data_IF_167024619061
#
_entry.id   IF_167024619061
#
_cell.length_a   1.000
_cell.length_b   1.000
_cell.length_c   1.000
_cell.angle_alpha   90.00
_cell.angle_beta   90.00
_cell.angle_gamma   90.00
#
_symmetry.space_group_name_H-M   'P 1'
#
loop_
_entity.id
_entity.type
_entity.pdbx_description
1 polymer ?
#
# COMPACT_ATOMS: atom_id res chain seq x y z
N UNK A 1 0.24 15.62 -9.56
CA UNK A 1 0.56 14.57 -8.34
C UNK A 1 2.27 14.79 -8.52
N UNK A 2 2.74 15.10 -9.60
CA UNK A 2 4.25 14.90 -9.88
C UNK A 2 4.76 15.72 -9.09
N UNK A 3 4.39 16.90 -8.42
CA UNK A 3 5.26 17.66 -7.51
C UNK A 3 5.00 17.43 -5.91
N UNK A 4 6.47 16.54 -5.59
CA UNK A 4 6.24 15.66 -4.53
C UNK A 4 7.64 16.73 -3.77
N UNK A 5 7.62 17.42 -2.83
CA UNK A 5 8.77 18.20 -1.84
C UNK A 5 8.49 18.25 -0.38
N UNK A 6 10.09 18.39 -0.24
CA UNK A 6 10.09 18.02 1.66
C UNK A 6 10.24 16.59 2.22
N UNK A 7 10.39 15.89 1.39
CA UNK A 7 10.37 14.59 1.35
C UNK A 7 11.37 13.86 2.89
N UNK A 8 11.03 13.42 4.00
CA UNK A 8 11.63 13.09 5.15
C UNK A 8 11.31 11.75 5.79
N UNK A 9 11.82 11.19 6.21
CA UNK A 9 11.83 9.51 6.30
C UNK A 9 11.94 9.57 7.63
N UNK A 10 11.42 8.96 8.89
CA UNK A 10 11.49 8.52 10.34
C UNK A 10 10.78 6.97 11.07
N UNK A 11 10.95 6.91 12.04
CA UNK A 11 10.47 6.12 12.75
C UNK A 11 8.90 6.02 12.57
N UNK A 12 8.38 5.05 12.24
CA UNK A 12 6.58 4.35 12.14
C UNK A 12 6.16 4.01 13.54
N UNK A 13 6.35 4.92 14.49
CA UNK A 13 6.00 3.92 16.26
C UNK A 13 4.58 4.39 16.51
N UNK A 14 4.13 4.66 15.67
CA UNK A 14 2.39 5.04 16.39
C UNK A 14 1.45 5.06 15.16
N UNK A 15 1.67 4.35 14.47
CA UNK A 15 0.57 4.16 13.41
C UNK A 15 -0.89 3.47 13.39
N UNK A 16 -1.71 4.60 12.58
CA UNK A 16 -3.01 3.89 12.62
C UNK A 16 -3.32 2.41 11.63
N UNK A 17 -2.89 2.85 10.79
CA UNK A 17 -3.14 1.70 9.67
C UNK A 17 -1.96 0.60 9.83
N UNK A 18 -0.85 0.67 10.44
CA UNK A 18 0.38 -0.33 10.19
C UNK A 18 0.80 -0.51 11.97
N UNK A 19 0.57 -1.72 11.90
CA UNK A 19 1.04 -2.37 13.72
C UNK A 19 2.57 -3.63 13.48
N UNK A 20 3.75 -2.80 13.79
CA UNK A 20 4.68 -4.05 13.78
C UNK A 20 4.35 -5.15 14.73
N UNK A 21 4.56 -6.59 14.56
CA UNK A 21 4.04 -8.07 15.57
C UNK A 21 5.45 -8.68 15.38
N UNK A 22 5.40 -9.20 16.65
CA UNK A 22 6.40 -11.01 16.12
C UNK A 22 5.43 -11.74 17.06
N UNK A 23 5.44 -13.03 16.18
CA UNK A 23 5.15 -14.06 16.29
C UNK A 23 5.55 -14.69 16.97
N UNK A 24 5.79 -15.31 18.30
CA UNK A 24 6.67 -16.46 18.97
C UNK A 24 5.98 -17.85 19.03
N UNK A 25 6.55 -18.75 18.40
CA UNK A 25 6.16 -20.40 18.05
C UNK A 25 6.95 -21.35 18.31
N UNK A 26 6.56 -22.12 18.44
CA UNK A 26 7.39 -23.83 18.62
C UNK A 26 7.06 -24.72 17.14
N UNK A 27 8.07 -25.08 16.45
CA UNK A 27 7.97 -25.47 14.91
C UNK A 27 9.03 -27.11 15.33
N UNK A 28 8.39 -28.04 15.24
CA UNK A 28 8.84 -29.30 15.74
C UNK A 28 9.99 -29.41 17.44
N UNK A 29 9.63 -29.05 17.83
CA UNK A 29 10.29 -28.61 19.33
C UNK A 29 10.95 -27.76 19.55
N UNK A 30 11.88 -26.84 18.13
CA UNK A 30 12.12 -25.65 17.90
C UNK A 30 11.29 -24.44 18.63
N UNK A 31 12.26 -23.29 19.13
CA UNK A 31 11.62 -22.20 19.19
C UNK A 31 12.23 -21.49 18.01
N UNK A 32 10.81 -20.11 17.79
CA UNK A 32 11.18 -19.52 16.38
C UNK A 32 10.17 -18.26 17.28
N UNK A 33 10.56 -17.87 16.01
CA UNK A 33 10.03 -16.06 15.86
C UNK A 33 9.69 -15.43 14.83
N UNK A 34 8.94 -14.80 14.14
CA UNK A 34 9.04 -13.91 12.79
C UNK A 34 8.38 -13.08 13.28
N UNK A 35 8.65 -11.75 12.14
CA UNK A 35 8.21 -10.50 12.52
C UNK A 35 7.51 -10.42 11.38
N UNK A 36 6.19 -9.84 11.31
CA UNK A 36 4.86 -9.54 10.25
C UNK A 36 4.67 -7.79 10.46
N UNK A 37 4.07 -6.94 10.00
CA UNK A 37 3.08 -5.99 9.73
C UNK A 37 1.75 -6.00 9.67
N UNK A 38 0.83 -5.90 10.39
CA UNK A 38 -0.39 -6.36 10.33
C UNK A 38 -1.30 -4.91 9.53
N UNK A 39 -1.52 -4.89 8.78
CA UNK A 39 -2.52 -4.12 8.19
C UNK A 39 -3.89 -4.28 8.17
N UNK A 40 -4.98 -2.68 7.91
CA UNK A 40 -6.01 -3.23 7.47
C UNK A 40 -6.20 -4.28 6.06
N UNK A 41 -7.77 -4.44 6.42
CA UNK A 41 -8.21 -4.68 4.97
C UNK A 41 -8.57 -4.46 3.95
N UNK A 42 -8.49 -4.71 2.58
CA UNK A 42 -8.54 -3.84 1.27
C UNK A 42 -9.35 -4.63 0.34
N UNK A 43 -10.01 -3.85 0.10
CA UNK A 43 -10.39 -4.72 -1.71
C UNK A 43 -9.88 -3.95 -2.98
N UNK A 44 -9.58 -4.67 -4.11
CA UNK A 44 -9.19 -3.83 -5.46
C UNK A 44 -10.38 -3.96 -6.34
N UNK A 45 -9.95 -3.53 -7.42
CA UNK A 45 -11.46 -3.72 -8.36
C UNK A 45 -10.96 -3.54 -9.79
N UNK A 46 -11.07 -4.40 -10.74
CA UNK A 46 -10.48 -4.52 -12.03
C UNK A 46 -12.39 -4.30 -12.41
N UNK A 47 -12.00 -3.32 -13.28
CA UNK A 47 -12.95 -2.71 -14.17
C UNK A 47 -12.59 -2.40 -15.89
N UNK A 48 -13.26 -3.14 -16.62
CA UNK A 48 -13.42 -3.27 -17.77
C UNK A 48 -14.32 -2.44 -18.88
N UNK A 49 -14.64 -1.28 -19.16
CA UNK A 49 -15.48 -0.96 -20.01
C UNK A 49 -15.02 -1.56 -21.44
N UNK A 50 -16.44 -2.38 -21.32
CA UNK A 50 -16.64 -3.05 -22.98
C UNK A 50 -16.76 -1.74 -23.81
N UNK A 51 -17.16 -1.06 -24.06
CA UNK A 51 -17.89 -0.24 -25.09
C UNK A 51 -16.33 0.14 -26.04
N UNK A 52 -15.47 1.12 -24.85
CA UNK A 52 -14.20 1.26 -25.25
C UNK A 52 -13.11 0.26 -25.67
N UNK A 53 -13.30 -0.71 -24.74
CA UNK A 53 -12.42 -2.42 -24.39
C UNK A 53 -11.22 -1.57 -24.26
N UNK A 54 -11.19 -0.97 -22.96
CA UNK A 54 -10.37 -0.41 -22.19
C UNK A 54 -10.76 -0.84 -20.22
N UNK A 55 -9.07 -1.01 -19.56
CA UNK A 55 -9.15 -1.34 -18.66
C UNK A 55 -9.08 0.39 -17.72
N UNK A 56 -9.71 0.04 -16.93
CA UNK A 56 -9.87 1.66 -15.77
C UNK A 56 -9.00 1.47 -14.80
N UNK A 57 -7.86 2.04 -15.06
CA UNK A 57 -6.72 2.24 -13.54
C UNK A 57 -6.74 3.24 -13.54
N UNK A 58 -5.85 3.68 -12.29
CA UNK A 58 -5.81 4.73 -11.28
C UNK A 58 -4.25 5.27 -11.69
N UNK A 59 -3.88 6.50 -11.20
CA UNK A 59 -2.50 6.61 -11.09
C UNK A 59 -2.20 7.30 -9.77
N UNK A 60 -1.03 7.14 -8.97
CA UNK A 60 -1.19 7.60 -7.92
C UNK A 60 0.00 6.95 -7.10
N UNK A 61 0.50 8.55 -6.29
CA UNK A 61 2.29 8.82 -5.45
C UNK A 61 2.05 7.36 -4.69
N UNK A 62 2.93 6.31 -4.79
CA UNK A 62 2.98 5.47 -3.50
C UNK A 62 3.81 5.70 -2.49
N UNK A 63 4.43 6.52 -1.68
CA UNK A 63 5.66 6.68 -0.86
C UNK A 63 6.73 5.33 -0.68
N UNK A 64 6.04 4.22 -0.37
CA UNK A 64 7.05 2.87 -0.44
C UNK A 64 7.54 2.73 -1.58
N UNK A 65 7.28 3.03 -2.55
CA UNK A 65 7.98 2.47 -4.12
C UNK A 65 8.74 4.01 -3.92
N UNK A 66 8.61 5.21 -3.66
CA UNK A 66 9.76 6.20 -3.95
C UNK A 66 10.73 6.17 -3.00
N UNK A 67 10.27 5.73 -1.60
CA UNK A 67 11.60 5.74 -1.11
C UNK A 67 12.49 4.01 -1.13
N UNK A 68 11.86 3.21 -1.77
CA UNK A 68 12.48 2.06 -2.42
C UNK A 68 13.35 2.31 -3.70
N UNK A 69 13.22 3.33 -4.07
CA UNK A 69 14.08 3.71 -5.23
C UNK A 69 15.23 4.62 -4.78
N UNK A 70 14.65 5.77 -4.06
CA UNK A 70 16.12 6.10 -3.27
C UNK A 70 17.12 5.39 -2.62
N UNK A 71 16.66 4.30 -2.06
CA UNK A 71 17.48 3.11 -1.12
C UNK A 71 18.72 1.88 -2.25
N UNK A 72 17.39 1.92 -3.54
CA UNK A 72 17.88 1.29 -4.34
C UNK A 72 18.62 2.10 -5.40
N UNK A 73 19.17 3.44 -6.08
CA UNK A 73 19.37 3.87 -6.36
C UNK A 73 21.00 4.76 -4.98
N UNK A 74 20.42 4.75 -4.09
CA UNK A 74 21.28 5.23 -3.32
C UNK A 74 21.43 4.12 -1.56
N UNK A 75 22.09 3.32 -1.76
CA UNK A 75 22.17 2.39 -1.02
C UNK A 75 22.94 3.08 0.57
N UNK A 76 21.72 3.00 1.47
CA UNK A 76 22.16 3.26 2.93
C UNK A 76 20.64 4.77 3.23
N UNK A 77 20.41 4.93 2.43
CA UNK A 77 19.43 6.57 2.10
C UNK A 77 18.57 6.03 3.85
N UNK A 78 18.29 4.91 3.78
CA UNK A 78 17.32 4.60 5.16
C UNK A 78 18.01 3.64 5.65
N UNK A 79 19.21 3.34 6.19
CA UNK A 79 20.12 2.80 7.19
C UNK A 79 19.95 4.08 8.34
N UNK A 80 19.60 5.63 7.95
CA UNK A 80 20.01 6.53 9.26
C UNK A 80 18.35 6.83 9.87
N UNK A 81 17.16 6.01 9.39
CA UNK A 81 15.91 6.22 10.13
C UNK A 81 15.63 5.60 11.34
N UNK A 82 16.94 4.71 12.23
CA UNK A 82 16.81 4.50 13.30
C UNK A 82 16.38 5.79 14.66
N UNK A 83 17.13 6.97 14.23
CA UNK A 83 17.21 7.95 14.96
C UNK A 83 15.54 8.33 15.09
N UNK A 84 15.49 9.13 16.51
CA UNK A 84 13.80 9.56 16.79
C UNK A 84 13.42 11.01 16.20
N UNK A 85 14.54 11.36 15.10
CA UNK A 85 14.07 12.74 14.55
C UNK A 85 14.40 12.13 12.87
N UNK A 86 12.96 12.89 12.11
CA UNK A 86 12.94 12.68 10.77
C UNK A 86 13.99 13.35 9.60
N UNK A 87 15.06 12.55 8.94
CA UNK A 87 14.95 13.13 8.11
C UNK A 87 15.17 13.25 6.57
N UNK A 88 15.59 14.15 5.99
CA UNK A 88 15.52 14.01 4.38
C UNK A 88 15.76 13.09 3.65
N UNK A 89 15.10 12.13 2.92
CA UNK A 89 15.48 11.50 1.99
C UNK A 89 16.79 12.21 0.72
N UNK A 90 17.77 11.75 1.17
CA UNK A 90 19.04 12.65 -0.07
C UNK A 90 19.68 11.49 -0.80
N UNK A 91 19.56 11.65 -2.12
CA UNK A 91 19.18 13.07 -3.17
C UNK A 91 17.52 12.77 -3.54
N UNK A 92 17.17 14.22 -3.15
CA UNK A 92 15.88 14.01 -3.85
C UNK A 92 15.25 13.35 -4.96
N UNK A 93 14.60 12.39 -5.15
CA UNK A 93 14.67 12.30 -6.79
C UNK A 93 12.93 12.36 -7.32
N UNK A 94 13.17 12.57 -8.35
CA UNK A 94 11.75 13.25 -8.57
C UNK A 94 10.09 12.72 -8.64
N UNK A 95 9.44 12.83 -8.35
CA UNK A 95 8.41 12.28 -7.35
C UNK A 95 7.33 11.28 -8.70
N UNK A 96 7.64 11.35 -10.07
CA UNK A 96 7.25 10.38 -10.80
C UNK A 96 8.16 9.02 -10.28
N UNK A 97 8.95 8.90 -10.07
CA UNK A 97 9.83 7.67 -9.33
C UNK A 97 8.94 6.82 -8.55
N UNK A 98 7.85 7.49 -7.56
CA UNK A 98 7.32 6.70 -6.65
C UNK A 98 5.78 6.87 -6.99
N UNK A 99 5.65 6.99 -8.66
CA UNK A 99 3.85 7.68 -9.15
C UNK A 99 3.69 6.04 -9.72
N UNK A 100 2.53 5.12 -9.81
CA UNK A 100 2.02 3.85 -9.76
C UNK A 100 0.79 3.82 -10.81
N UNK A 101 1.07 3.03 -11.85
CA UNK A 101 -0.32 2.68 -11.89
C UNK A 101 -0.94 1.50 -11.61
N UNK A 102 -1.87 1.31 -11.46
CA UNK A 102 -3.25 0.14 -10.40
C UNK A 102 -3.90 -0.07 -10.73
N UNK A 103 -4.66 -0.90 -9.84
CA UNK A 103 -6.59 -1.14 -10.22
C UNK A 103 -6.83 0.00 -8.94
N UNK A 104 -7.57 0.13 -9.01
CA UNK A 104 -8.51 1.10 -7.63
C UNK A 104 -8.95 0.17 -6.70
N UNK A 105 -8.18 0.56 -5.56
CA UNK A 105 -8.32 -0.24 -4.15
C UNK A 105 -8.39 0.75 -3.08
N UNK A 106 -9.32 0.34 -1.92
CA UNK A 106 -9.45 1.31 -0.71
C UNK A 106 -9.01 0.01 0.59
N UNK A 107 -9.25 0.34 1.34
CA UNK A 107 -9.15 -0.04 2.92
C UNK A 107 -10.49 -0.18 3.73
N UNK A 108 -10.89 -1.44 4.03
CA UNK A 108 -11.83 -1.61 4.85
C UNK A 108 -12.07 -1.27 6.37
N UNK A 109 -12.36 0.42 6.66
CA UNK A 109 -12.21 1.16 7.60
C UNK A 109 -13.29 1.40 8.44
N UNK A 110 -14.08 1.52 7.35
CA UNK A 110 -16.03 1.65 7.62
C UNK A 110 -16.71 0.71 8.15
N UNK A 111 -16.96 0.33 9.53
CA UNK A 111 -17.94 -0.34 10.12
C UNK A 111 -19.61 -0.32 9.54
N UNK A 112 -19.63 -1.79 9.10
CA UNK A 112 -21.10 -2.60 9.08
C UNK A 112 -21.33 -1.94 7.33
N UNK A 113 -20.38 -1.99 7.11
CA UNK A 113 -20.21 -1.92 4.74
C UNK A 113 -19.42 -3.64 4.29
N UNK A 114 -20.38 -4.01 4.00
CA UNK A 114 -20.15 -4.95 2.90
C UNK A 114 -18.32 -4.52 2.10
N UNK A 115 -17.85 -5.61 1.44
CA UNK A 115 -16.88 -5.23 0.67
C UNK A 115 -17.37 -4.91 -0.66
N UNK A 116 -18.36 -5.27 -1.30
CA UNK A 116 -18.73 -4.18 -2.33
C UNK A 116 -19.09 -3.36 -2.68
N UNK A 117 -19.97 -2.73 -1.03
CA UNK A 117 -20.12 -1.56 -1.05
C UNK A 117 -18.96 -0.46 -0.75
N UNK A 118 -17.83 -0.77 0.07
CA UNK A 118 -17.04 -0.57 -0.01
C UNK A 118 -16.33 -0.28 -1.50
N UNK A 119 -15.75 -1.49 -2.18
CA UNK A 119 -15.74 -0.97 -3.53
C UNK A 119 -16.39 -0.28 -4.37
N UNK A 120 -17.66 -0.07 -4.56
CA UNK A 120 -18.28 0.73 -4.74
C UNK A 120 -18.11 2.04 -4.63
N UNK A 121 -18.06 2.51 -3.63
CA UNK A 121 -17.35 3.87 -2.26
C UNK A 121 -16.25 3.84 -3.28
N UNK A 122 -15.15 3.14 -3.56
CA UNK A 122 -13.64 3.58 -3.70
C UNK A 122 -13.97 3.92 -5.95
N UNK A 123 -14.61 2.73 -6.39
CA UNK A 123 -14.92 3.08 -7.66
C UNK A 123 -15.61 4.54 -8.01
N UNK A 124 -15.67 4.82 -7.07
CA UNK A 124 -16.83 5.99 -7.48
C UNK A 124 -16.06 7.74 -6.59
N UNK A 125 -14.84 7.80 -5.66
CA UNK A 125 -14.20 8.17 -5.32
C UNK A 125 -12.89 8.52 -6.18
N UNK A 126 -12.39 7.31 -6.55
CA UNK A 126 -11.28 7.29 -7.40
C UNK A 126 -11.57 7.81 -8.60
N UNK A 127 -12.34 7.23 -9.53
CA UNK A 127 -12.44 6.50 -11.19
C UNK A 127 -13.36 6.86 -11.37
N UNK A 128 -14.69 7.70 -10.42
CA UNK A 128 -16.06 8.79 -10.57
C UNK A 128 -16.69 7.48 -11.59
N UNK A 129 -16.74 5.97 -11.40
CA UNK A 129 -17.86 5.37 -12.05
C UNK A 129 -19.01 4.95 -10.45
N UNK A 130 -20.26 4.79 -10.73
CA UNK A 130 -21.32 4.67 -10.11
C UNK A 130 -21.64 3.02 -9.85
N UNK A 131 -21.42 2.38 -9.75
CA UNK A 131 -21.02 0.98 -9.70
C UNK A 131 -22.74 0.20 -8.74
N UNK A 132 -23.51 -0.68 -8.85
CA UNK A 132 -23.88 -1.37 -8.17
C UNK A 132 -23.36 -3.04 -7.62
N UNK A 133 -23.35 -2.57 -5.95
CA UNK A 133 -22.73 -4.16 -5.43
C UNK A 133 -23.26 -5.07 -6.18
N UNK A 134 -24.43 -5.09 -6.48
CA UNK A 134 -24.93 -6.70 -7.32
C UNK A 134 -24.50 -7.04 -8.23
N UNK A 135 -23.87 -6.13 -8.97
CA UNK A 135 -23.03 -5.78 -10.50
C UNK A 135 -21.11 -6.41 -9.89
N UNK A 136 -21.25 -6.33 -8.92
CA UNK A 136 -19.25 -6.95 -8.27
C UNK A 136 -19.71 -8.36 -8.77
N UNK A 137 -18.79 -8.98 -8.95
CA UNK A 137 -18.47 -10.26 -9.07
C UNK A 137 -16.80 -10.21 -8.20
N UNK A 138 -16.85 -11.59 -6.87
CA UNK A 138 -15.81 -11.26 -6.29
C UNK A 138 -14.67 -12.42 -7.46
N UNK A 139 -13.32 -12.18 -7.84
CA UNK A 139 -12.48 -12.79 -8.39
C UNK A 139 -11.63 -14.19 -7.65
N UNK A 140 -10.87 -13.47 -6.47
CA UNK A 140 -10.13 -14.01 -5.48
C UNK A 140 -9.81 -13.29 -4.09
N UNK A 141 -10.10 -14.02 -2.84
CA UNK A 141 -9.17 -12.95 -2.10
C UNK A 141 -7.54 -13.75 -1.69
N UNK A 142 -6.67 -13.04 -1.25
CA UNK A 142 -5.66 -13.42 -0.95
C UNK A 142 -5.01 -12.51 0.07
N UNK A 143 -3.78 -12.91 0.57
CA UNK A 143 -3.01 -12.92 1.75
C UNK A 143 -1.72 -12.68 1.20
N UNK A 144 -1.90 -11.19 1.89
CA UNK A 144 0.00 -10.60 1.36
C UNK A 144 0.43 -10.41 2.24
N UNK A 145 1.79 -11.73 1.85
CA UNK A 145 3.18 -12.14 2.87
C UNK A 145 3.80 -11.39 3.06
N UNK A 146 3.47 -9.54 2.90
CA UNK A 146 4.76 -8.91 2.67
C UNK A 146 5.28 -8.13 3.88
N UNK A 147 6.22 -8.43 4.36
CA UNK A 147 7.52 -6.96 4.98
C UNK A 147 8.58 -6.94 3.66
N UNK A 148 8.19 -5.89 3.25
CA UNK A 148 9.64 -5.53 2.00
C UNK A 148 11.02 -5.86 2.55
N UNK A 149 11.69 -6.66 2.25
CA UNK A 149 12.79 -6.56 2.60
C UNK A 149 13.33 -6.64 1.07
N UNK A 150 14.16 -5.58 0.81
CA UNK A 150 14.93 -5.35 -0.44
C UNK A 150 16.33 -5.62 0.13
N UNK A 151 16.88 -7.16 0.07
CA UNK A 151 18.02 -8.19 0.28
C UNK A 151 19.20 -6.99 -0.80
#
# INVERSE_FOLDING_TARGET
MERIEGVTVGLCSRSLYLRPLRLHYRQDGVQKSWDFMKTHDSVTILMFNSSQRSLVLVKQFRPAVYAGEVERLFPGSLAAVDQDQPQKLQPALPGSVGVMVELCAGIVDQPGLSLEEVACKEAWEECGYRLDPADLRQVATYITAACSGLC
#
